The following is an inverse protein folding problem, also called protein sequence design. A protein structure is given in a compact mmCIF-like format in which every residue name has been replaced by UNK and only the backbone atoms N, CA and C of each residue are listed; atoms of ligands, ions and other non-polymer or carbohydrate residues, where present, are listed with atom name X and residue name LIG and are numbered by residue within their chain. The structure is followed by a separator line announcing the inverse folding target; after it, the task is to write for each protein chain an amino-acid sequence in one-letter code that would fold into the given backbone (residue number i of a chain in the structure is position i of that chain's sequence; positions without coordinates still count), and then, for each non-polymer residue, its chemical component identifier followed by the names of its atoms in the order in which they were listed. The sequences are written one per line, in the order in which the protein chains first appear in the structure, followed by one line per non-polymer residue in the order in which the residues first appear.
data_IF_334616419946
#
_entry.id   IF_334616419946
#
_cell.length_a   1.000
_cell.length_b   1.000
_cell.length_c   1.000
_cell.angle_alpha   90.00
_cell.angle_beta   90.00
_cell.angle_gamma   90.00
#
_symmetry.space_group_name_H-M   'P 1'
#
loop_
_entity.id
_entity.type
_entity.pdbx_description
1 polymer ?
#
# COMPACT_ATOMS: atom_id res chain seq x y z
N UNK A 1 -13.73 -30.23 -11.91
CA UNK A 1 -13.57 -28.47 -11.07
C UNK A 1 -13.31 -27.98 -12.05
N UNK A 2 -14.41 -26.57 -12.04
CA UNK A 2 -14.09 -25.48 -13.35
C UNK A 2 -13.08 -24.68 -12.49
N UNK A 3 -12.69 -24.02 -13.54
CA UNK A 3 -11.53 -22.89 -13.37
C UNK A 3 -12.39 -21.75 -12.12
N UNK A 4 -13.71 -21.61 -12.61
CA UNK A 4 -14.50 -20.42 -11.61
C UNK A 4 -14.43 -21.07 -10.07
N UNK A 5 -14.77 -22.23 -9.82
CA UNK A 5 -14.91 -23.24 -8.81
C UNK A 5 -13.18 -22.92 -8.05
N UNK A 6 -12.49 -23.68 -8.78
CA UNK A 6 -11.07 -23.54 -8.53
C UNK A 6 -10.49 -22.48 -8.00
N UNK A 7 -10.75 -20.79 -8.62
CA UNK A 7 -11.03 -18.96 -8.58
C UNK A 7 -11.23 -19.47 -7.56
N UNK A 8 -12.83 -19.67 -6.95
CA UNK A 8 -13.45 -19.45 -5.99
C UNK A 8 -12.60 -19.81 -4.87
N UNK A 9 -12.59 -21.06 -4.18
CA UNK A 9 -11.40 -21.61 -3.56
C UNK A 9 -10.58 -20.56 -3.05
N UNK A 10 -9.41 -20.76 -3.98
CA UNK A 10 -8.18 -19.66 -3.94
C UNK A 10 -8.60 -18.21 -3.49
N UNK A 11 -9.55 -17.92 -3.98
CA UNK A 11 -10.10 -16.36 -3.36
C UNK A 11 -10.79 -16.20 -1.60
N UNK A 12 -11.21 -17.35 -1.74
CA UNK A 12 -12.34 -17.31 0.04
C UNK A 12 -10.70 -17.72 0.66
N UNK A 13 -9.42 -18.76 0.53
CA UNK A 13 -8.29 -18.94 1.36
C UNK A 13 -7.34 -17.30 1.06
N UNK A 14 -7.00 -16.86 0.08
CA UNK A 14 -6.68 -15.45 0.23
C UNK A 14 -7.65 -14.45 0.87
N UNK A 15 -8.47 -14.27 1.47
CA UNK A 15 -9.50 -13.37 1.91
C UNK A 15 -9.48 -13.44 3.08
N UNK A 16 -9.35 -14.77 3.40
CA UNK A 16 -9.45 -15.10 4.68
C UNK A 16 -8.05 -14.96 5.59
N UNK A 17 -7.03 -15.15 5.21
CA UNK A 17 -5.88 -14.79 4.88
C UNK A 17 -5.25 -13.45 5.25
N UNK A 18 -6.21 -12.41 4.53
CA UNK A 18 -6.02 -11.17 4.69
C UNK A 18 -6.73 -10.89 5.73
N UNK A 19 -8.19 -11.38 6.30
CA UNK A 19 -8.46 -11.21 7.79
C UNK A 19 -8.24 -11.18 9.12
N UNK A 20 -7.39 -12.53 8.75
CA UNK A 20 -5.95 -12.89 10.26
C UNK A 20 -5.28 -12.12 9.77
N UNK A 21 -4.29 -11.82 8.76
CA UNK A 21 -3.63 -10.36 9.26
C UNK A 21 -3.97 -9.26 9.49
N UNK A 22 -5.46 -8.85 9.24
CA UNK A 22 -5.77 -7.70 9.68
C UNK A 22 -6.06 -7.54 10.85
N UNK A 23 -6.56 -8.65 11.68
CA UNK A 23 -7.04 -8.68 12.92
C UNK A 23 -5.25 -8.90 13.68
N UNK A 24 -4.49 -9.67 13.47
CA UNK A 24 -3.27 -9.68 13.96
C UNK A 24 -2.79 -8.43 13.84
N UNK A 25 -3.17 -7.41 13.30
CA UNK A 25 -2.43 -5.69 12.93
C UNK A 25 -3.64 -4.80 13.84
N UNK A 26 -4.83 -5.48 14.26
CA UNK A 26 -5.99 -4.31 14.75
C UNK A 26 -5.70 -3.16 15.78
N UNK A 27 -4.51 -3.43 16.45
CA UNK A 27 -3.96 -2.74 18.00
C UNK A 27 -2.03 -2.28 17.63
N UNK A 28 -2.09 -2.46 16.60
CA UNK A 28 -0.82 -2.06 15.75
C UNK A 28 -0.79 -1.12 15.13
N UNK A 29 0.04 0.12 15.67
CA UNK A 29 0.19 1.31 14.33
C UNK A 29 0.63 1.05 13.32
N UNK A 30 -0.26 1.86 12.59
CA UNK A 30 -0.57 1.82 11.07
C UNK A 30 0.97 2.42 9.94
N UNK A 31 1.98 2.89 11.34
CA UNK A 31 3.69 2.97 10.71
C UNK A 31 4.41 1.78 10.89
N UNK A 32 3.88 0.92 11.65
CA UNK A 32 4.91 -0.38 12.24
C UNK A 32 5.09 -1.19 10.87
N UNK A 33 6.61 -1.36 10.36
CA UNK A 33 7.43 -1.81 9.91
C UNK A 33 6.89 -3.75 9.42
N UNK A 34 6.67 -3.89 10.64
CA UNK A 34 6.67 -5.41 10.51
C UNK A 34 4.84 -6.18 10.39
N UNK A 35 4.51 -5.17 11.11
CA UNK A 35 2.53 -4.82 10.48
C UNK A 35 2.40 -5.03 8.95
N UNK A 36 3.16 -3.87 8.37
CA UNK A 36 2.82 -3.80 7.11
C UNK A 36 3.27 -4.74 6.45
N UNK A 37 4.89 -5.81 6.73
CA UNK A 37 5.29 -6.87 5.80
C UNK A 37 4.69 -8.00 6.14
N UNK A 38 3.77 -7.78 7.45
CA UNK A 38 2.81 -9.30 6.87
C UNK A 38 1.50 -9.18 6.40
N UNK A 39 1.06 -7.78 6.17
CA UNK A 39 -0.94 -7.66 5.43
C UNK A 39 -0.06 -7.62 3.84
N UNK A 40 0.93 -6.75 3.58
CA UNK A 40 0.70 -5.90 2.27
C UNK A 40 0.78 -7.79 1.08
N UNK A 41 1.61 -8.66 1.73
CA UNK A 41 1.18 -10.07 0.85
C UNK A 41 -0.23 -10.56 0.41
N UNK A 42 -0.77 -10.60 1.73
CA UNK A 42 -2.34 -10.76 1.68
C UNK A 42 -3.26 -9.99 0.41
N UNK A 43 -3.00 -8.30 0.70
CA UNK A 43 -3.34 -7.75 -0.19
C UNK A 43 -3.17 -8.09 -1.98
N UNK A 44 -1.69 -7.96 -2.17
CA UNK A 44 -1.43 -8.76 -3.67
C UNK A 44 -1.94 -9.73 -3.82
N UNK A 45 -2.04 -10.80 -3.11
CA UNK A 45 -2.94 -12.20 -3.34
C UNK A 45 -4.24 -12.22 -3.97
N UNK A 46 -4.80 -11.34 -2.96
CA UNK A 46 -6.24 -10.91 -3.68
C UNK A 46 -6.40 -10.36 -4.67
N UNK A 47 -6.14 -9.31 -4.66
CA UNK A 47 -5.71 -8.40 -6.00
C UNK A 47 -5.61 -8.94 -7.12
N UNK A 48 -4.40 -9.95 -7.18
CA UNK A 48 -4.02 -11.10 -8.47
C UNK A 48 -5.78 -11.65 -8.43
N UNK A 49 -6.33 -12.58 -7.84
CA UNK A 49 -7.15 -13.15 -7.66
C UNK A 49 -8.51 -12.68 -8.42
N UNK A 50 -9.06 -11.42 -7.66
CA UNK A 50 -9.69 -10.45 -8.61
C UNK A 50 -9.59 -10.90 -9.62
N UNK A 51 -8.56 -9.93 -10.63
CA UNK A 51 -8.28 -9.56 -12.04
C UNK A 51 -8.14 -11.29 -12.27
N UNK A 52 -7.90 -12.58 -11.85
CA UNK A 52 -8.32 -14.07 -12.48
C UNK A 52 -9.63 -13.60 -12.41
N UNK A 53 -10.76 -13.89 -11.66
CA UNK A 53 -12.04 -14.08 -11.51
C UNK A 53 -12.76 -12.66 -12.90
N UNK A 54 -12.17 -11.65 -12.91
CA UNK A 54 -12.55 -11.00 -14.24
C UNK A 54 -12.30 -11.42 -15.62
N UNK A 55 -11.00 -11.78 -15.32
CA UNK A 55 -10.25 -12.66 -17.43
C UNK A 55 -11.21 -13.40 -17.48
N UNK A 56 -12.14 -14.37 -16.59
CA UNK A 56 -13.15 -15.56 -17.15
C UNK A 56 -13.97 -14.95 -18.02
N UNK A 57 -14.49 -15.54 -19.10
CA UNK A 57 -15.30 -15.32 -20.19
C UNK A 57 -16.99 -15.33 -19.67
N UNK A 58 -16.79 -16.73 -18.84
CA UNK A 58 -18.28 -16.37 -18.64
C UNK A 58 -18.57 -15.14 -17.02
N UNK A 59 -17.80 -14.28 -17.02
CA UNK A 59 -17.62 -13.39 -15.72
C UNK A 59 -18.67 -12.00 -16.71
N UNK A 60 -20.07 -11.85 -16.02
CA UNK A 60 -20.99 -10.76 -16.51
C UNK A 60 -20.11 -9.29 -16.10
N UNK A 61 -19.93 -8.39 -17.23
CA UNK A 61 -19.47 -7.14 -17.78
C UNK A 61 -19.62 -6.36 -16.22
N UNK A 62 -20.45 -6.14 -15.42
CA UNK A 62 -20.90 -5.52 -14.44
C UNK A 62 -20.25 -6.11 -12.81
N UNK A 63 -19.68 -7.57 -13.02
CA UNK A 63 -18.96 -7.96 -12.12
C UNK A 63 -17.33 -8.15 -12.59
N UNK A 64 -17.41 -8.09 -14.13
CA UNK A 64 -15.61 -7.87 -14.34
C UNK A 64 -15.09 -6.39 -13.54
N UNK A 65 -16.17 -5.56 -13.99
CA UNK A 65 -16.21 -4.21 -13.55
C UNK A 65 -15.70 -3.50 -12.15
N UNK A 66 -16.45 -4.33 -11.72
CA UNK A 66 -16.57 -4.79 -9.73
C UNK A 66 -15.08 -5.24 -9.71
N UNK A 67 -14.78 -6.29 -9.78
CA UNK A 67 -13.58 -7.08 -9.31
C UNK A 67 -12.37 -6.57 -10.24
N UNK A 68 -12.43 -5.92 -11.14
CA UNK A 68 -10.81 -4.88 -11.45
C UNK A 68 -10.77 -3.66 -10.10
N UNK A 69 -11.85 -2.94 -10.09
CA UNK A 69 -12.15 -2.02 -8.89
C UNK A 69 -11.76 -2.55 -7.87
N UNK A 70 -11.96 -3.79 -6.78
CA UNK A 70 -11.32 -3.94 -5.70
C UNK A 70 -10.13 -4.84 -6.14
N UNK A 71 -9.61 -5.40 -7.36
CA UNK A 71 -8.00 -5.75 -7.46
C UNK A 71 -7.59 -4.21 -7.86
N UNK A 72 -7.90 -2.95 -7.93
CA UNK A 72 -7.11 -1.73 -7.92
C UNK A 72 -7.15 -1.17 -6.47
N UNK A 73 -8.14 -1.61 -5.88
CA UNK A 73 -7.57 -1.02 -4.19
C UNK A 73 -6.84 -1.68 -3.15
N UNK A 74 -7.02 -2.95 -3.62
CA UNK A 74 -5.80 -4.22 -3.21
C UNK A 74 -4.70 -3.88 -3.56
N UNK A 75 -4.15 -3.32 -4.75
CA UNK A 75 -2.94 -3.52 -4.71
C UNK A 75 -2.35 -1.66 -4.76
N UNK A 76 -3.48 -0.69 -4.39
CA UNK A 76 -3.05 0.27 -3.56
C UNK A 76 -3.06 -0.04 -2.15
N UNK A 77 -3.38 -0.42 -1.64
CA UNK A 77 -3.41 -0.91 -0.14
C UNK A 77 -2.04 -1.89 0.08
N UNK A 78 -1.84 -2.66 -0.90
CA UNK A 78 -0.14 -3.35 -0.96
C UNK A 78 0.25 -2.25 -0.99
N UNK A 79 0.60 -1.38 -2.14
CA UNK A 79 1.98 -0.38 -2.39
C UNK A 79 1.88 0.13 -1.15
N UNK A 80 1.30 0.78 -0.46
CA UNK A 80 1.32 1.73 1.03
C UNK A 80 1.93 0.98 1.65
N UNK A 81 1.60 -0.66 2.17
CA UNK A 81 2.19 -1.25 3.16
C UNK A 81 3.54 -1.38 3.10
N UNK A 82 4.19 -2.21 1.80
CA UNK A 82 5.38 -2.10 0.92
C UNK A 82 6.12 -1.06 1.53
N UNK A 83 5.63 0.21 1.24
CA UNK A 83 6.48 0.89 1.69
C UNK A 83 6.73 1.25 3.08
N UNK A 84 5.80 1.27 3.67
CA UNK A 84 6.32 1.26 5.65
C UNK A 84 6.97 0.22 5.67
N UNK A 85 6.75 -0.80 4.95
CA UNK A 85 7.93 -2.19 5.29
C UNK A 85 8.76 -2.05 4.79
N UNK A 86 9.56 -1.29 3.34
CA UNK A 86 10.66 -0.95 3.51
C UNK A 86 11.28 0.41 3.81
N UNK A 87 10.75 0.79 4.91
CA UNK A 87 10.89 1.64 5.71
C UNK A 87 11.04 2.68 5.58
N UNK A 88 10.80 3.72 4.49
CA UNK A 88 11.20 5.01 3.63
C UNK A 88 12.47 5.41 4.28
N UNK A 89 13.34 4.90 3.37
CA UNK A 89 14.84 5.37 3.31
C UNK A 89 15.11 7.18 2.97
N UNK A 90 14.25 7.81 3.02
CA UNK A 90 13.90 9.17 2.40
C UNK A 90 13.46 10.05 3.45
N UNK A 91 13.77 9.55 4.60
CA UNK A 91 13.46 10.60 6.06
C UNK A 91 14.61 11.25 6.44
N UNK A 92 15.32 12.14 6.16
CA UNK A 92 16.86 12.68 6.24
C UNK A 92 17.33 13.81 5.78
N UNK A 93 17.24 13.39 4.19
CA UNK A 93 17.78 13.92 3.21
C UNK A 93 17.18 15.35 2.71
N UNK A 94 16.68 16.16 3.50
CA UNK A 94 15.90 17.66 3.31
C UNK A 94 15.58 18.46 4.24
N UNK A 95 16.42 18.92 5.06
CA UNK A 95 16.73 20.56 5.96
C UNK A 95 17.83 20.64 6.40
N UNK A 96 18.86 20.86 5.17
CA UNK A 96 19.77 22.09 5.68
C UNK A 96 19.21 23.76 5.74
N UNK A 97 19.02 23.62 7.56
CA UNK A 97 18.63 24.91 7.83
C UNK A 97 20.34 25.60 7.17
N UNK A 98 20.30 26.24 6.46
CA UNK A 98 21.01 27.32 5.78
C UNK A 98 21.17 28.79 6.83
N UNK A 99 22.09 28.56 7.96
CA UNK A 99 22.17 29.93 8.86
C UNK A 99 21.97 31.16 7.52
N UNK A 100 21.21 31.50 7.44
CA UNK A 100 21.46 33.19 6.67
C UNK A 100 22.82 34.02 7.46
N UNK A 101 24.09 33.68 7.16
CA UNK A 101 25.06 34.76 7.39
C UNK A 101 24.86 35.58 6.83
N UNK A 102 24.15 36.67 6.98
CA UNK A 102 23.82 38.48 6.46
C UNK A 102 25.15 38.94 6.49
N UNK A 103 26.28 38.76 6.35
CA UNK A 103 27.58 39.76 5.98
C UNK A 103 27.38 40.71 4.30
N UNK A 104 27.21 41.92 5.56
CA UNK A 104 27.23 43.61 4.89
C UNK A 104 26.58 44.06 5.76
N UNK A 105 27.25 45.42 6.15
CA UNK A 105 28.46 46.21 6.17
C UNK A 105 28.50 47.67 5.96
N UNK A 106 29.54 48.01 6.76
CA UNK A 106 29.78 49.74 6.52
C UNK A 106 28.15 50.87 6.95
N UNK A 107 28.23 51.38 8.14
CA UNK A 107 29.56 52.51 8.25
C UNK A 107 28.60 53.39 7.65
N UNK A 108 28.10 54.52 8.51
CA UNK A 108 28.58 55.86 8.51
C UNK A 108 27.12 56.71 9.92
N UNK A 109 28.08 57.65 10.59
CA UNK A 109 28.16 58.69 11.21
C UNK A 109 26.79 59.38 11.48
N UNK A 110 26.93 60.22 12.46
CA UNK A 110 26.05 61.47 12.92
C UNK A 110 25.27 61.51 14.28
N UNK A 111 24.96 61.86 14.85
CA UNK A 111 25.21 63.21 15.39
C UNK A 111 25.56 63.08 16.89
#
# INVERSE_FOLDING_TARGET
MSDLQQLTVQWQAAYRAYTEAHEANRYVAADDPAAAARIAPTYRRVAWLWRQLAALESTPWWAKAAALHAAETFDHQADVNERVAGGDRQAGGHRLHVPVEGVSGRGEDQA
#
